data_IF_659273663236
#
_entry.id   IF_659273663236
#
_cell.length_a   1.000
_cell.length_b   1.000
_cell.length_c   1.000
_cell.angle_alpha   90.00
_cell.angle_beta   90.00
_cell.angle_gamma   90.00
#
_symmetry.space_group_name_H-M   'P 1'
#
loop_
_entity.id
_entity.type
_entity.pdbx_description
1 polymer ?
#
# COMPACT_ATOMS: atom_id res chain seq x y z
N UNK A 1 13.53 -0.09 5.79
CA UNK A 1 12.06 1.03 5.69
C UNK A 1 11.73 0.71 7.37
N UNK A 2 11.29 -0.73 7.49
CA UNK A 2 10.93 -1.06 8.62
C UNK A 2 10.80 -2.79 8.88
N UNK A 3 10.35 -3.48 10.26
CA UNK A 3 10.71 -5.08 9.75
C UNK A 3 9.67 -5.36 8.97
N UNK A 4 8.71 -4.85 8.56
CA UNK A 4 7.38 -5.48 7.60
C UNK A 4 7.97 -5.18 5.94
N UNK A 5 8.09 -4.10 5.73
CA UNK A 5 8.80 -3.71 4.57
C UNK A 5 9.64 -3.09 4.25
N UNK A 6 10.03 -2.49 3.25
CA UNK A 6 11.29 -2.35 2.07
C UNK A 6 10.86 -1.75 1.08
N UNK A 7 12.16 -0.77 0.50
CA UNK A 7 12.02 -0.39 -0.40
C UNK A 7 12.45 -1.15 -1.62
N UNK A 8 11.93 -1.11 -2.77
CA UNK A 8 12.46 -2.10 -4.24
C UNK A 8 12.97 -1.19 -4.89
N UNK A 9 12.20 0.19 -5.31
CA UNK A 9 12.08 1.41 -5.95
C UNK A 9 12.51 2.25 -4.99
N UNK A 10 13.43 3.10 -4.62
CA UNK A 10 13.57 4.20 -3.47
C UNK A 10 12.48 4.67 -3.89
N UNK A 11 11.23 5.86 -2.71
CA UNK A 11 10.64 6.62 -2.81
C UNK A 11 9.09 6.33 -3.79
N UNK A 12 9.12 4.91 -4.75
CA UNK A 12 8.12 4.95 -5.51
C UNK A 12 7.73 3.80 -5.41
N UNK A 13 8.40 2.69 -4.94
CA UNK A 13 7.64 1.23 -4.91
C UNK A 13 8.16 0.77 -3.70
N UNK A 14 7.39 0.46 -2.81
CA UNK A 14 7.64 -0.16 -1.16
C UNK A 14 7.18 -1.50 -1.21
N UNK A 15 7.84 -2.95 -0.96
CA UNK A 15 7.50 -4.17 -0.63
C UNK A 15 7.00 -4.25 0.61
N UNK A 16 5.72 -4.98 1.42
CA UNK A 16 5.62 -5.52 2.43
C UNK A 16 4.70 -6.71 2.68
N UNK A 17 4.46 -7.24 3.95
CA UNK A 17 3.02 -7.60 4.60
C UNK A 17 2.12 -7.15 4.38
N UNK A 18 0.93 -7.59 4.52
CA UNK A 18 -0.39 -7.31 4.94
C UNK A 18 -0.40 -6.36 6.10
N UNK A 19 -0.52 -4.61 5.34
CA UNK A 19 0.08 -3.90 6.50
C UNK A 19 -1.21 -3.24 7.82
N UNK A 20 -1.85 -4.33 8.18
CA UNK A 20 -2.78 -4.57 9.34
C UNK A 20 -2.88 -5.56 10.03
N UNK A 21 -4.23 -5.62 10.69
CA UNK A 21 -4.29 -7.08 11.76
C UNK A 21 -4.58 -8.55 10.69
N UNK A 22 -3.48 -9.36 11.04
CA UNK A 22 -3.94 -10.74 9.92
C UNK A 22 -2.89 -11.94 11.54
N UNK A 23 -2.95 -12.85 10.79
CA UNK A 23 -3.21 -14.11 12.19
C UNK A 23 -1.88 -14.53 12.83
N UNK A 24 -0.64 -14.14 11.93
CA UNK A 24 0.76 -14.34 12.06
C UNK A 24 1.04 -13.57 13.37
N UNK A 25 1.14 -12.40 12.40
CA UNK A 25 2.26 -11.39 13.24
C UNK A 25 1.70 -10.11 14.28
N UNK A 26 1.00 -9.71 13.17
CA UNK A 26 0.11 -8.16 13.42
C UNK A 26 -1.49 -8.66 14.03
N UNK A 27 -1.49 -8.30 15.40
CA UNK A 27 -2.83 -9.20 15.83
C UNK A 27 -3.34 -8.23 16.76
N UNK A 28 -3.06 -7.33 16.64
CA UNK A 28 -3.78 -5.92 17.76
C UNK A 28 -4.03 -4.98 16.55
N UNK A 29 -5.42 -4.27 16.78
CA UNK A 29 -5.57 -2.72 16.31
C UNK A 29 -4.32 -2.04 16.06
N UNK A 30 -3.58 -1.66 17.54
CA UNK A 30 -2.95 -0.90 17.36
C UNK A 30 -1.43 -0.47 16.64
N UNK A 31 -1.45 -2.08 16.32
CA UNK A 31 0.09 -2.41 16.36
C UNK A 31 -0.62 -2.07 13.98
N UNK A 32 -1.60 -2.38 14.20
CA UNK A 32 -1.75 -2.24 12.49
C UNK A 32 -2.20 -1.08 12.56
N UNK A 33 -2.62 -0.06 13.08
CA UNK A 33 -2.92 1.38 13.06
C UNK A 33 -1.55 2.35 12.71
N UNK A 34 -0.48 1.24 13.62
CA UNK A 34 1.34 2.24 13.37
C UNK A 34 1.55 1.97 12.42
N UNK A 35 1.21 0.46 11.70
CA UNK A 35 2.01 -0.02 10.50
C UNK A 35 1.97 0.53 9.22
N UNK A 36 0.74 0.66 9.44
CA UNK A 36 -0.31 1.67 8.21
C UNK A 36 0.10 2.88 8.52
N UNK A 37 0.32 3.94 9.51
CA UNK A 37 0.42 5.00 9.89
C UNK A 37 2.17 5.16 9.18
N UNK A 38 2.63 4.54 9.49
CA UNK A 38 4.27 4.33 9.04
C UNK A 38 4.40 4.04 7.52
N UNK A 39 3.39 3.55 6.99
CA UNK A 39 3.35 3.41 5.51
C UNK A 39 3.00 4.52 4.71
N UNK A 40 2.06 5.21 5.21
CA UNK A 40 1.62 6.82 4.98
C UNK A 40 2.39 7.84 5.29
N UNK A 41 3.03 7.61 6.43
CA UNK A 41 4.42 8.74 6.07
C UNK A 41 5.14 8.55 5.06
N UNK A 42 5.65 7.23 4.82
CA UNK A 42 6.71 7.08 3.66
C UNK A 42 5.94 7.85 2.42
N UNK A 43 4.76 8.60 2.67
CA UNK A 43 4.43 9.19 1.18
C UNK A 43 3.43 7.88 0.23
N UNK A 44 3.17 6.80 0.66
CA UNK A 44 2.03 6.01 0.26
C UNK A 44 0.81 6.57 -0.38
N UNK A 45 0.42 6.07 -1.46
CA UNK A 45 -0.91 6.99 -2.01
C UNK A 45 -1.48 5.88 -2.35
N UNK A 46 -0.71 4.64 -3.08
CA UNK A 46 -1.64 3.39 -3.94
C UNK A 46 -1.37 1.69 -2.97
N UNK A 47 -2.48 0.97 -2.47
CA UNK A 47 -1.83 -0.11 -2.20
C UNK A 47 -2.68 -1.32 -3.27
N UNK A 48 -1.25 -2.12 -3.03
CA UNK A 48 -1.99 -3.24 -3.99
C UNK A 48 -1.67 -4.38 -3.60
N UNK A 49 -2.53 -5.07 -3.36
CA UNK A 49 -2.78 -6.83 -2.58
C UNK A 49 -2.51 -7.45 -3.84
N UNK A 50 -1.88 -8.19 -3.20
CA UNK A 50 -1.86 -9.60 -4.32
C UNK A 50 -2.30 -10.66 -3.74
N UNK A 51 -3.07 -10.68 -2.49
CA UNK A 51 -3.77 -11.69 -1.78
C UNK A 51 -5.08 -12.51 -2.21
N UNK A 52 -4.92 -13.75 -2.90
CA UNK A 52 -6.24 -14.09 -3.87
C UNK A 52 -7.07 -15.05 -2.47
N UNK A 53 -6.58 -14.94 -1.28
CA UNK A 53 -7.08 -15.50 -0.05
C UNK A 53 -8.11 -14.07 0.54
N UNK A 54 -7.69 -12.98 -0.06
CA UNK A 54 -8.94 -11.86 0.57
C UNK A 54 -9.69 -11.34 -0.83
N UNK A 55 -11.10 -10.95 -0.02
CA UNK A 55 -11.45 -9.66 -0.97
C UNK A 55 -10.42 -8.68 -1.49
N UNK A 56 -11.01 -8.03 -2.44
CA UNK A 56 -10.59 -6.34 -2.21
C UNK A 56 -10.98 -5.94 -0.98
N UNK A 57 -10.02 -5.10 -0.27
CA UNK A 57 -10.02 -4.10 0.75
C UNK A 57 -11.36 -3.47 0.70
N UNK A 58 -11.75 -2.53 -0.13
CA UNK A 58 -12.83 -2.02 -0.66
C UNK A 58 -13.99 -2.48 -0.46
N UNK A 59 -14.13 -4.04 -0.28
CA UNK A 59 -15.51 -5.00 -0.38
C UNK A 59 -15.60 -5.73 1.10
N UNK A 60 -14.26 -6.14 1.22
CA UNK A 60 -14.19 -6.38 2.76
C UNK A 60 -14.95 -6.19 3.56
N UNK A 61 -15.41 -7.49 4.59
CA UNK A 61 -16.67 -6.64 5.72
C UNK A 61 -15.65 -5.84 6.88
N UNK A 62 -16.17 -5.73 7.59
CA UNK A 62 -15.70 -4.75 8.81
C UNK A 62 -14.83 -6.16 9.95
N UNK A 63 -15.54 -7.39 9.92
CA UNK A 63 -15.11 -8.18 10.66
C UNK A 63 -14.02 -9.17 9.82
N UNK A 64 -13.46 -8.80 8.85
CA UNK A 64 -12.82 -9.58 7.96
C UNK A 64 -12.57 -10.38 7.70
N UNK A 65 -11.79 -11.54 6.85
CA UNK A 65 -11.87 -12.85 6.51
C UNK A 65 -10.85 -13.44 7.00
N UNK A 66 -11.10 -14.37 7.62
CA UNK A 66 -9.70 -15.68 7.61
C UNK A 66 -8.80 -15.32 9.05
N UNK A 67 -9.29 -14.10 9.60
CA UNK A 67 -8.41 -13.64 10.57
C UNK A 67 -7.25 -12.00 10.18
N UNK A 68 -7.48 -11.90 8.42
CA UNK A 68 -7.34 -10.46 8.32
C UNK A 68 -8.54 -9.86 7.79
N UNK A 69 -8.14 -8.33 8.92
CA UNK A 69 -9.25 -7.37 8.93
C UNK A 69 -8.64 -6.25 8.34
N UNK A 70 -9.63 -5.49 7.26
CA UNK A 70 -9.63 -4.27 6.29
C UNK A 70 -8.60 -3.30 7.07
N UNK A 71 -8.07 -2.85 5.85
CA UNK A 71 -7.58 -1.63 6.33
C UNK A 71 -7.42 -0.20 5.53
N UNK A 72 -8.01 -0.11 4.56
CA UNK A 72 -8.70 0.94 3.51
C UNK A 72 -9.33 1.77 4.19
N UNK A 73 -10.29 1.93 5.14
CA UNK A 73 -11.68 2.92 6.04
C UNK A 73 -10.21 3.39 7.22
N UNK A 74 -9.16 2.05 7.80
CA UNK A 74 -8.10 2.91 8.14
C UNK A 74 -7.32 3.50 7.89
N UNK A 75 -6.33 3.16 6.94
CA UNK A 75 -6.02 3.89 6.32
C UNK A 75 -5.96 5.47 5.47
N UNK A 76 -7.47 5.70 5.18
CA UNK A 76 -8.51 6.82 4.49
C UNK A 76 -9.01 7.87 5.84
N UNK A 77 -8.88 6.97 7.53
CA UNK A 77 -9.44 8.04 8.38
C UNK A 77 -7.92 8.42 8.84
N UNK A 78 -6.42 7.78 8.62
CA UNK A 78 -5.22 8.13 9.29
C UNK A 78 -4.46 9.64 7.92
N UNK A 79 -5.30 8.79 6.93
CA UNK A 79 -4.75 10.16 5.70
C UNK A 79 -5.61 11.33 5.95
N UNK A 80 -6.97 11.39 6.42
CA UNK A 80 -7.45 12.63 7.18
C UNK A 80 -7.25 13.29 8.03
N UNK A 81 -6.81 12.82 9.15
CA UNK A 81 -6.27 13.22 10.09
C UNK A 81 -5.05 13.65 10.04
N UNK A 82 -3.87 12.97 8.85
CA UNK A 82 -2.54 13.83 8.58
C UNK A 82 -2.78 15.32 7.91
N UNK A 83 -3.56 15.14 7.13
CA UNK A 83 -4.30 15.91 6.35
C UNK A 83 -5.01 17.47 6.92
N UNK A 84 -5.49 17.30 8.26
CA UNK A 84 -6.03 18.75 9.09
C UNK A 84 -7.72 18.70 8.80
N UNK A 85 -8.29 19.20 9.67
CA UNK A 85 -9.33 19.04 10.19
C UNK A 85 -10.20 19.32 8.31
N UNK A 86 -12.12 19.11 8.44
CA UNK A 86 -12.47 19.45 7.13
C UNK A 86 -12.15 20.40 6.55
N UNK A 87 -12.73 20.64 5.06
CA UNK A 87 -12.81 22.28 4.78
C UNK A 87 -14.01 23.17 5.48
N UNK A 88 -14.13 23.85 5.72
CA UNK A 88 -15.26 24.47 6.19
C UNK A 88 -16.32 25.01 5.22
N UNK A 89 -16.38 24.94 4.27
CA UNK A 89 -17.19 24.39 3.04
C UNK A 89 -18.28 23.28 3.48
N UNK A 90 -17.30 21.96 3.54
CA UNK A 90 -17.77 20.68 3.77
C UNK A 90 -18.43 21.01 5.43
N UNK A 91 -17.98 21.48 6.32
CA UNK A 91 -18.51 21.51 7.75
C UNK A 91 -19.70 22.76 7.61
N UNK A 92 -20.01 23.32 7.25
CA UNK A 92 -21.14 24.01 6.24
C UNK A 92 -22.08 23.67 5.82
N UNK A 93 -21.69 22.69 4.85
CA UNK A 93 -22.50 21.80 4.19
C UNK A 93 -23.37 20.95 4.74
N UNK A 94 -22.35 20.92 6.36
CA UNK A 94 -23.68 19.86 7.18
C UNK A 94 -24.38 20.50 8.01
N UNK A 95 -24.65 21.52 7.92
CA UNK A 95 -25.07 22.95 9.09
C UNK A 95 -26.52 22.61 8.25
N UNK A 96 -27.59 21.85 9.52
CA UNK A 96 -28.87 22.13 9.59
C UNK A 96 -29.09 22.14 10.89
N UNK A 97 -30.96 22.54 10.89
CA UNK A 97 -31.61 22.97 12.79
C UNK A 97 -31.17 21.88 13.55
N UNK A 98 -30.79 20.78 13.40
CA UNK A 98 -30.41 19.55 14.36
C UNK A 98 -28.59 19.30 14.54
N UNK A 99 -27.65 20.03 13.23
CA UNK A 99 -26.48 19.64 13.63
C UNK A 99 -25.99 20.86 14.33
N UNK A 100 -26.66 21.79 14.10
CA UNK A 100 -25.90 23.31 14.50
C UNK A 100 -25.73 23.79 15.73
N UNK A 101 -26.58 22.70 16.75
CA UNK A 101 -26.32 22.88 18.14
C UNK A 101 -24.80 21.85 18.49
N UNK A 102 -24.61 21.15 17.56
CA UNK A 102 -23.48 20.25 17.96
C UNK A 102 -22.27 20.65 16.93
N UNK A 103 -22.09 21.40 16.26
CA UNK A 103 -21.01 22.19 15.49
C UNK A 103 -20.78 23.35 16.31
N UNK A 104 -19.42 24.22 16.06
CA UNK A 104 -18.87 25.07 16.47
C UNK A 104 -19.60 26.35 15.79
N UNK A 105 -19.86 27.32 16.58
CA UNK A 105 -20.51 28.68 16.34
C UNK A 105 -19.72 29.40 15.26
N UNK A 106 -20.52 29.87 14.00
CA UNK A 106 -20.01 30.78 13.23
C UNK A 106 -19.22 31.88 13.68
N UNK A 107 -17.76 32.06 13.64
CA UNK A 107 -17.33 33.52 14.29
C UNK A 107 -16.94 34.42 13.20
N UNK A 108 -17.09 35.45 12.90
CA UNK A 108 -16.16 36.76 11.98
C UNK A 108 -14.90 36.30 11.69
N UNK A 109 -14.04 36.58 12.76
CA UNK A 109 -12.86 36.12 13.00
C UNK A 109 -12.13 35.05 12.30
N UNK A 110 -12.73 34.04 12.86
CA UNK A 110 -12.54 32.02 11.99
C UNK A 110 -12.83 32.43 11.02
N UNK A 111 -13.52 33.51 10.30
CA UNK A 111 -14.10 33.27 8.76
C UNK A 111 -12.64 33.32 7.97
N UNK A 112 -11.71 34.42 8.59
CA UNK A 112 -10.59 35.27 7.50
C UNK A 112 -9.35 33.97 7.88
N UNK A 113 -8.98 33.35 9.24
CA UNK A 113 -7.97 32.75 9.71
C UNK A 113 -8.26 31.69 8.77
N UNK A 114 -9.46 30.69 8.98
CA UNK A 114 -10.11 29.37 8.16
C UNK A 114 -9.35 29.46 6.74
N UNK A 115 -10.17 31.00 5.76
CA UNK A 115 -9.73 30.83 4.51
C UNK A 115 -8.20 30.83 4.37
N UNK A 116 -7.37 31.60 5.18
CA UNK A 116 -6.00 31.68 5.13
C UNK A 116 -5.37 29.98 5.33
N UNK A 117 -5.62 29.70 5.86
CA UNK A 117 -5.30 28.18 6.30
C UNK A 117 -5.68 27.25 5.15
N UNK A 118 -6.84 27.09 4.74
CA UNK A 118 -7.51 26.36 3.48
C UNK A 118 -6.53 26.71 2.51
N UNK A 119 -6.51 28.15 1.98
CA UNK A 119 -5.38 28.64 0.69
C UNK A 119 -3.84 28.02 0.39
N UNK A 120 -3.16 27.62 1.89
CA UNK A 120 -2.03 26.98 2.25
C UNK A 120 -2.02 25.94 1.96
N UNK A 121 -2.86 24.94 2.19
CA UNK A 121 -3.10 23.39 2.55
C UNK A 121 -3.04 22.76 1.60
N UNK A 122 -1.57 21.45 1.52
CA UNK A 122 -1.75 20.94 0.58
C UNK A 122 -2.90 20.13 0.38
N UNK A 123 -3.08 19.70 -1.09
CA UNK A 123 -4.92 18.96 -1.55
C UNK A 123 -4.79 17.76 -0.54
N UNK A 124 -5.92 17.26 -0.20
CA UNK A 124 -6.03 15.78 0.30
C UNK A 124 -5.83 14.96 -0.49
N UNK A 125 -4.70 14.19 0.29
CA UNK A 125 -3.80 12.46 -0.41
C UNK A 125 -5.04 11.68 -0.73
N UNK A 126 -5.45 11.04 -1.76
CA UNK A 126 -6.54 10.39 -2.29
C UNK A 126 -5.67 9.24 -2.61
N UNK A 127 -6.29 8.02 -1.59
CA UNK A 127 -5.85 6.92 -1.24
C UNK A 127 -6.80 5.88 -2.74
N UNK A 128 -5.57 4.96 -3.37
CA UNK A 128 -6.29 3.86 -4.35
C UNK A 128 -5.89 2.34 -3.65
N UNK A 129 -7.19 1.91 -3.78
CA UNK A 129 -6.83 0.41 -3.09
C UNK A 129 -6.92 -0.83 -4.17
N UNK A 130 -5.62 -1.53 -5.10
CA UNK A 130 -6.04 -2.15 -5.96
C UNK A 130 -5.54 -3.80 -5.92
N UNK A 131 -6.35 -4.75 -6.51
CA UNK A 131 -6.16 -6.14 -6.08
C UNK A 131 -6.19 -6.89 -7.23
N UNK A 132 -4.67 -7.59 -7.20
CA UNK A 132 -4.57 -8.39 -8.17
C UNK A 132 -4.12 -9.90 -7.54
N UNK A 133 -5.16 -10.79 -7.08
CA UNK A 133 -4.91 -11.76 -6.25
C UNK A 133 -4.08 -12.50 -7.37
N UNK A 134 -2.70 -13.34 -6.13
CA UNK A 134 -2.27 -14.91 -6.52
C UNK A 134 -2.16 -15.43 -6.12
N UNK A 135 -2.73 -16.74 -5.87
CA UNK A 135 -3.22 -17.98 -4.93
C UNK A 135 -1.77 -17.77 -4.12
N UNK A 136 -1.49 -18.12 -2.64
CA UNK A 136 -0.72 -18.27 -1.97
C UNK A 136 -0.09 -18.97 -2.42
N UNK A 137 1.70 -19.60 -2.36
CA UNK A 137 3.05 -20.22 -2.58
C UNK A 137 3.03 -20.53 -3.73
N UNK A 138 1.79 -20.12 -4.81
CA UNK A 138 2.08 -20.20 -5.93
C UNK A 138 2.73 -19.24 -7.31
N UNK A 139 2.93 -19.17 -8.63
CA UNK A 139 2.84 -18.24 -9.10
C UNK A 139 1.72 -17.54 -9.98
N UNK A 140 1.84 -16.27 -10.54
CA UNK A 140 1.26 -15.38 -11.39
C UNK A 140 1.38 -16.40 -12.79
N UNK A 141 0.35 -15.80 -13.83
CA UNK A 141 0.34 -15.79 -15.27
C UNK A 141 1.17 -15.19 -15.49
N UNK A 142 1.81 -15.42 -17.00
CA UNK A 142 2.84 -14.08 -17.54
C UNK A 142 2.44 -12.83 -17.50
N UNK A 143 0.71 -12.85 -18.13
CA UNK A 143 -0.37 -11.84 -18.76
C UNK A 143 -0.42 -10.75 -17.69
N UNK A 144 -0.89 -11.55 -15.75
CA UNK A 144 -1.76 -11.02 -15.25
C UNK A 144 0.18 -10.17 -14.24
N UNK A 145 1.10 -10.55 -14.44
CA UNK A 145 2.81 -10.10 -14.45
C UNK A 145 2.77 -9.08 -15.04
N UNK A 146 2.76 -8.87 -16.88
CA UNK A 146 2.74 -7.97 -17.18
C UNK A 146 1.74 -7.12 -17.16
N UNK A 147 0.52 -6.85 -17.03
CA UNK A 147 -0.75 -6.18 -16.99
C UNK A 147 -0.29 -5.57 -15.54
N UNK A 148 0.21 -6.06 -14.10
CA UNK A 148 0.29 -5.15 -13.00
C UNK A 148 1.74 -4.88 -13.01
N UNK A 149 2.66 -5.21 -13.98
CA UNK A 149 3.76 -4.23 -14.18
C UNK A 149 3.55 -3.16 -14.77
N UNK A 150 2.81 -3.17 -15.77
CA UNK A 150 2.31 -1.89 -16.51
C UNK A 150 1.43 -0.55 -15.65
N UNK A 151 1.07 -1.11 -15.17
CA UNK A 151 0.27 -0.17 -14.00
C UNK A 151 0.68 0.25 -13.07
N UNK A 152 2.03 -0.62 -12.29
CA UNK A 152 2.92 0.24 -11.55
C UNK A 152 3.12 1.10 -12.16
N UNK A 153 4.06 1.07 -13.71
CA UNK A 153 4.87 1.63 -14.14
C UNK A 153 4.17 2.78 -14.46
N UNK A 154 3.29 3.03 -14.74
CA UNK A 154 2.11 4.27 -15.07
C UNK A 154 1.85 5.17 -13.89
N UNK A 155 1.76 4.56 -12.52
CA UNK A 155 1.35 4.90 -11.23
C UNK A 155 2.33 5.74 -10.72
N UNK A 156 3.79 4.71 -11.07
CA UNK A 156 4.78 5.30 -10.66
C UNK A 156 5.27 6.89 -11.52
N UNK A 157 5.13 7.10 -12.47
CA UNK A 157 4.87 8.24 -13.74
C UNK A 157 4.13 8.84 -13.54
N UNK A 158 2.72 8.59 -13.37
CA UNK A 158 1.93 9.67 -12.89
C UNK A 158 2.25 10.59 -11.44
N UNK A 159 3.55 9.89 -10.94
CA UNK A 159 3.83 10.54 -9.17
C UNK A 159 3.44 10.07 -7.84
N UNK A 160 2.47 8.60 -8.20
CA UNK A 160 2.00 7.93 -7.33
C UNK A 160 3.10 7.27 -6.32
N UNK A 161 3.18 6.72 -4.93
CA UNK A 161 4.25 6.45 -4.15
C UNK A 161 3.46 4.45 -3.85
N UNK A 162 3.79 3.60 -4.04
CA UNK A 162 2.88 2.43 -4.20
C UNK A 162 3.44 1.59 -3.00
N UNK A 163 2.33 0.84 -2.18
CA UNK A 163 2.71 0.01 -1.47
C UNK A 163 2.19 -1.77 -2.01
N UNK A 164 2.85 -2.47 -2.08
CA UNK A 164 3.03 -3.70 -3.05
C UNK A 164 2.89 -4.90 -1.71
N UNK A 165 2.49 -5.51 -1.78
CA UNK A 165 2.32 -6.45 -0.53
C UNK A 165 1.66 -7.54 -0.86
N UNK A 166 1.79 -9.31 -0.29
CA UNK A 166 1.01 -9.90 -0.04
C UNK A 166 1.11 -10.16 1.55
N UNK A 167 0.78 -11.08 1.92
CA UNK A 167 0.89 -12.24 3.37
C UNK A 167 1.63 -11.95 4.34
N UNK A 168 3.07 -12.51 3.58
CA UNK A 168 4.27 -12.23 4.19
C UNK A 168 5.58 -11.38 3.84
N UNK A 169 5.03 -10.98 2.63
CA UNK A 169 5.53 -9.79 1.59
C UNK A 169 6.95 -10.08 1.16
N UNK A 170 6.67 -11.44 1.18
CA UNK A 170 8.48 -12.15 0.21
C UNK A 170 8.48 -12.79 -0.91
N UNK A 171 7.01 -13.89 -1.03
CA UNK A 171 7.25 -14.96 -2.25
C UNK A 171 6.31 -14.23 -2.91
N UNK A 172 4.86 -14.26 -3.00
CA UNK A 172 3.93 -13.20 -4.36
C UNK A 172 4.83 -12.17 -4.61
N UNK A 173 4.90 -11.14 -3.45
CA UNK A 173 5.64 -9.73 -3.75
C UNK A 173 6.87 -10.18 -4.16
N UNK A 174 7.59 -10.71 -3.67
CA UNK A 174 9.08 -10.39 -4.26
C UNK A 174 9.19 -11.52 -5.56
N UNK A 175 8.15 -12.16 -6.03
CA UNK A 175 8.13 -12.66 -7.37
C UNK A 175 8.01 -10.96 -8.40
N UNK A 176 6.61 -10.77 -7.77
CA UNK A 176 7.04 -9.17 -9.02
C UNK A 176 7.00 -8.78 -9.06
N UNK A 177 8.06 -8.24 -7.75
CA UNK A 177 9.06 -7.14 -7.74
C UNK A 177 10.49 -7.30 -8.05
N UNK A 178 11.08 -8.52 -8.57
CA UNK A 178 11.86 -9.48 -9.63
C UNK A 178 11.48 -8.87 -10.98
N UNK A 179 10.27 -8.91 -11.39
CA UNK A 179 9.96 -9.02 -12.75
C UNK A 179 9.93 -7.41 -12.84
N UNK A 180 9.23 -6.81 -11.91
CA UNK A 180 9.72 -5.32 -12.65
C UNK A 180 10.41 -5.07 -12.19
N UNK A 181 11.29 -5.38 -12.05
CA UNK A 181 13.06 -4.61 -11.74
C UNK A 181 13.24 -4.84 -13.04
N UNK A 182 13.26 -6.08 -13.55
CA UNK A 182 14.07 -6.51 -14.84
C UNK A 182 13.36 -5.65 -15.84
N UNK A 183 11.65 -4.97 -15.72
CA UNK A 183 11.21 -4.49 -16.68
C UNK A 183 11.70 -3.42 -17.71
N UNK A 184 11.58 -2.75 -15.85
CA UNK A 184 12.12 -1.53 -15.75
C UNK A 184 13.52 -1.02 -15.89
N UNK A 185 14.09 -1.54 -15.30
CA UNK A 185 15.88 -1.73 -15.39
C UNK A 185 17.05 -2.31 -16.10
N UNK A 186 16.18 -3.30 -16.84
CA UNK A 186 16.80 -4.41 -18.22
C UNK A 186 18.16 -4.96 -17.27
N UNK A 187 17.42 -5.25 -16.30
CA UNK A 187 18.68 -6.38 -15.80
C UNK A 187 18.39 -8.00 -15.78
N UNK A 188 19.29 -8.63 -16.14
CA UNK A 188 19.11 -10.34 -15.43
C UNK A 188 18.36 -10.87 -14.71
N UNK A 189 17.57 -11.64 -14.75
CA UNK A 189 17.12 -12.73 -13.55
C UNK A 189 17.73 -12.59 -12.29
N UNK A 190 18.68 -12.96 -12.20
CA UNK A 190 20.01 -13.00 -11.33
C UNK A 190 20.32 -11.89 -10.56
N UNK A 191 20.36 -10.83 -11.03
CA UNK A 191 20.43 -9.41 -10.64
C UNK A 191 18.64 -8.79 -10.16
N UNK A 192 18.20 -9.18 -10.83
CA UNK A 192 16.44 -8.73 -10.23
C UNK A 192 16.46 -9.64 -9.46
N UNK A 193 16.77 -11.08 -9.03
CA UNK A 193 16.35 -11.69 -7.48
C UNK A 193 17.72 -11.39 -6.47
N UNK A 194 18.31 -10.86 -6.80
CA UNK A 194 19.68 -10.80 -5.85
C UNK A 194 19.09 -9.39 -5.24
N UNK A 195 18.82 -8.25 -5.88
CA UNK A 195 18.39 -6.84 -5.52
C UNK A 195 17.08 -7.22 -4.25
N UNK A 196 16.01 -8.02 -5.07
CA UNK A 196 15.10 -8.01 -4.09
C UNK A 196 15.38 -8.81 -2.92
N UNK A 197 16.48 -9.74 -3.00
CA UNK A 197 16.83 -10.78 -1.77
C UNK A 197 17.40 -9.57 -0.88
N UNK A 198 18.19 -9.25 -1.43
CA UNK A 198 19.38 -7.84 -0.09
C UNK A 198 18.52 -6.70 0.27
N UNK A 199 17.08 -6.32 -0.59
CA UNK A 199 16.39 -5.59 -0.01
C UNK A 199 15.34 -5.89 1.09
N UNK A 200 14.89 -7.37 0.55
CA UNK A 200 14.32 -8.26 1.90
C UNK A 200 15.00 -8.35 3.12
N UNK A 201 16.16 -8.62 3.06
CA UNK A 201 17.48 -8.65 3.73
C UNK A 201 17.43 -7.28 5.33
N UNK A 202 16.84 -6.44 4.46
CA UNK A 202 17.01 -4.87 5.21
C UNK A 202 15.72 -5.18 6.33
N UNK A 203 15.17 -6.09 6.15
CA UNK A 203 14.01 -6.14 7.12
C UNK A 203 14.37 -7.40 8.77
N UNK A 204 15.32 -7.80 8.51
CA UNK A 204 16.49 -8.23 9.81
C UNK A 204 15.52 -9.92 9.69
N UNK A 205 14.46 -10.04 8.64
CA UNK A 205 14.37 -11.55 8.89
C UNK A 205 15.53 -12.43 7.93
N UNK A 206 16.63 -12.57 8.40
CA UNK A 206 17.99 -13.15 7.96
C UNK A 206 17.35 -14.48 7.76
N UNK A 207 18.08 -15.45 6.53
CA UNK A 207 17.53 -16.58 6.32
C UNK A 207 16.37 -17.39 5.60
N UNK A 208 15.51 -16.43 5.46
CA UNK A 208 14.00 -16.51 4.27
C UNK A 208 14.73 -16.08 2.93
N UNK A 209 14.03 -16.84 1.95
CA UNK A 209 14.35 -16.34 0.58
C UNK A 209 13.17 -15.56 0.06
N UNK A 210 13.34 -14.88 -0.99
CA UNK A 210 12.63 -13.35 -1.51
C UNK A 210 12.89 -13.62 -2.79
N UNK A 211 11.78 -14.13 -4.26
CA UNK A 211 11.15 -14.79 -3.83
C UNK A 211 11.04 -16.13 -3.28
N UNK A 212 9.88 -16.65 -2.36
CA UNK A 212 9.95 -18.04 -1.31
C UNK A 212 9.53 -19.48 -1.67
N UNK A 213 9.67 -19.59 -2.72
CA UNK A 213 9.59 -20.94 -3.38
C UNK A 213 10.47 -20.90 -4.75
N UNK A 214 10.69 -22.44 -5.23
CA UNK A 214 12.09 -22.43 -6.62
C UNK A 214 11.00 -22.28 -7.35
N UNK A 215 9.32 -22.64 -7.39
CA UNK A 215 8.65 -22.21 -8.76
C UNK A 215 8.74 -20.76 -9.19
N UNK A 216 8.25 -20.24 -8.19
CA UNK A 216 8.41 -18.58 -8.30
C UNK A 216 10.05 -18.12 -8.64
N UNK A 217 10.98 -18.42 -7.84
CA UNK A 217 11.94 -18.28 -8.71
C UNK A 217 12.32 -18.88 -10.28
N UNK A 218 11.74 -20.05 -10.67
CA UNK A 218 12.10 -20.57 -12.21
C UNK A 218 10.96 -19.74 -12.74
N UNK A 219 9.53 -19.48 -12.11
CA UNK A 219 8.97 -17.49 -13.32
C UNK A 219 9.68 -16.87 -13.25
N UNK A 220 10.28 -16.60 -12.47
CA UNK A 220 11.15 -14.99 -12.71
C UNK A 220 12.08 -15.36 -13.90
N UNK A 221 12.80 -16.07 -13.90
CA UNK A 221 13.87 -16.73 -14.69
C UNK A 221 13.27 -16.81 -16.18
N UNK A 222 12.14 -17.63 -16.44
CA UNK A 222 11.45 -18.09 -17.30
C UNK A 222 10.77 -16.63 -17.94
N UNK A 223 9.89 -15.75 -16.88
CA UNK A 223 9.51 -14.67 -17.69
C UNK A 223 10.54 -13.41 -18.05
N UNK A 224 11.54 -13.44 -17.48
CA UNK A 224 12.70 -12.62 -17.71
C UNK A 224 13.55 -12.92 -19.38
N UNK A 225 13.36 -13.97 -19.49
CA UNK A 225 14.31 -14.78 -20.62
C UNK A 225 13.42 -14.50 -21.88
N UNK A 226 11.87 -14.53 -21.76
CA UNK A 226 10.83 -14.48 -22.67
C UNK A 226 10.78 -13.42 -23.25
N UNK A 227 11.10 -12.13 -22.55
CA UNK A 227 11.13 -10.98 -23.12
C UNK A 227 12.20 -10.81 -24.57
#
# INVERSE_FOLDING_TARGET
>A
FSQFANWIIPSKVLLGRYPYVEPSRCRTHDEGEAQVSQILQAGVTTFISLQAETPPQTSMTMGGVNGFVPYASVAALLVSAMSGPPDMKEVNGLRNPYLDTFLPPRRKQQRQEAQELEEQRPPRRQLAFLHYPITDLDIPTTDQVRELIGEIARRVEAGEVLYVHCWGGRGRAGTVAACLLASLYGVDAEQALARVQRAYDTRGELGYASPETLQQVNFVKSYINGQ
#
